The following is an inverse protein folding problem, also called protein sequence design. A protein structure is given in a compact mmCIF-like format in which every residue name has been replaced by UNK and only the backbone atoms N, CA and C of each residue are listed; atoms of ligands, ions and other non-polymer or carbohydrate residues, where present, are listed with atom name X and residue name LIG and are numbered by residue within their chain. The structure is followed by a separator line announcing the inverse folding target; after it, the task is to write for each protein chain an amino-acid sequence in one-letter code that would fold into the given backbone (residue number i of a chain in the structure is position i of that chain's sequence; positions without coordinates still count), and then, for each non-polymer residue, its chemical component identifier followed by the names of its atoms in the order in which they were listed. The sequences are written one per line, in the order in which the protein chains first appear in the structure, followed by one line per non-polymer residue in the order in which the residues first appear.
data_IF_802385094040
#
_entry.id   IF_802385094040
#
_cell.length_a   1.000
_cell.length_b   1.000
_cell.length_c   1.000
_cell.angle_alpha   90.00
_cell.angle_beta   90.00
_cell.angle_gamma   90.00
#
_symmetry.space_group_name_H-M   'P 1'
#
loop_
_entity.id
_entity.type
_entity.pdbx_description
1 polymer ?
#
# COMPACT_ATOMS: atom_id res chain seq x y z
N UNK A 1 7.53 -7.21 18.73
CA UNK A 1 7.57 -6.46 19.71
C UNK A 1 6.01 -5.78 20.10
N UNK A 2 6.66 -5.34 21.48
CA UNK A 2 4.99 -5.38 22.00
C UNK A 2 4.14 -5.84 22.73
N UNK A 3 4.07 -7.80 22.04
CA UNK A 3 2.87 -8.13 22.20
C UNK A 3 2.46 -8.67 23.96
N UNK A 4 1.05 -8.76 24.78
CA UNK A 4 1.34 -8.79 25.82
C UNK A 4 0.00 -10.00 25.94
N UNK A 5 -0.04 -10.66 26.88
CA UNK A 5 -0.83 -11.53 27.26
C UNK A 5 -2.63 -10.99 26.84
N UNK A 6 -3.03 -9.69 27.07
CA UNK A 6 -3.94 -9.22 26.21
C UNK A 6 -4.39 -9.49 24.82
N UNK A 7 -3.55 -9.45 24.20
CA UNK A 7 -3.30 -9.57 22.78
C UNK A 7 -3.92 -10.93 22.21
N UNK A 8 -4.84 -10.81 21.64
CA UNK A 8 -5.33 -12.28 20.31
C UNK A 8 -5.04 -12.54 19.48
N UNK A 9 -5.26 -13.42 18.65
CA UNK A 9 -5.10 -13.21 16.95
C UNK A 9 -5.72 -12.55 16.12
N UNK A 10 -7.01 -11.35 16.55
CA UNK A 10 -7.33 -10.28 15.58
C UNK A 10 -5.96 -9.12 16.27
N UNK A 11 -5.31 -8.76 17.20
CA UNK A 11 -4.67 -8.17 17.30
C UNK A 11 -2.83 -8.34 16.42
N UNK A 12 -2.40 -9.36 16.18
CA UNK A 12 -1.56 -10.11 15.91
C UNK A 12 -1.96 -9.97 13.93
N UNK A 13 -3.48 -10.22 13.50
CA UNK A 13 -3.80 -10.28 12.43
C UNK A 13 -3.86 -8.53 11.91
N UNK A 14 -4.59 -7.75 12.54
CA UNK A 14 -4.11 -6.19 12.38
C UNK A 14 -2.95 -5.83 12.27
N UNK A 15 -1.59 -6.29 12.87
CA UNK A 15 -0.25 -5.68 12.98
C UNK A 15 0.11 -6.09 12.26
N UNK A 16 0.14 -7.49 11.45
CA UNK A 16 0.64 -7.28 10.22
C UNK A 16 0.30 -6.16 8.93
N UNK A 17 -1.29 -6.44 9.03
CA UNK A 17 -1.79 -5.29 7.55
C UNK A 17 -1.14 -3.57 8.16
N UNK A 18 -0.89 -3.54 9.43
CA UNK A 18 -0.38 -2.33 9.48
C UNK A 18 0.82 -2.15 9.66
N UNK A 19 1.60 -3.29 9.63
CA UNK A 19 3.27 -3.42 8.90
C UNK A 19 3.57 -3.34 7.96
N UNK A 20 2.73 -4.11 6.98
CA UNK A 20 2.72 -3.86 5.24
C UNK A 20 1.96 -2.00 5.30
N UNK A 21 0.92 -1.36 5.84
CA UNK A 21 1.04 -0.08 5.30
C UNK A 21 1.67 0.81 5.80
N UNK A 22 2.96 0.62 7.16
CA UNK A 22 3.70 1.08 7.36
C UNK A 22 4.83 1.11 6.43
N UNK A 23 5.01 0.07 5.51
CA UNK A 23 6.12 -0.06 4.66
C UNK A 23 5.74 0.70 3.28
N UNK A 24 4.42 0.61 2.78
CA UNK A 24 3.97 1.62 1.84
C UNK A 24 3.85 2.85 2.22
N UNK A 25 3.62 3.39 3.40
CA UNK A 25 4.34 5.15 3.74
C UNK A 25 5.45 5.59 3.69
N UNK A 26 6.47 4.71 4.29
CA UNK A 26 7.77 4.72 3.97
C UNK A 26 8.01 5.09 1.95
N UNK A 27 8.03 4.03 1.45
CA UNK A 27 7.70 4.42 -0.03
C UNK A 27 7.32 5.37 -0.72
N UNK A 28 5.93 6.08 0.11
CA UNK A 28 5.72 7.34 -0.16
C UNK A 28 6.03 8.36 0.24
N UNK A 29 6.79 8.79 0.98
CA UNK A 29 7.78 9.47 1.79
C UNK A 29 9.04 9.88 1.14
N UNK A 30 9.82 8.63 0.69
CA UNK A 30 10.94 8.00 0.10
C UNK A 30 10.64 8.75 -1.69
N UNK A 31 9.56 8.24 -2.22
CA UNK A 31 9.38 9.39 -3.54
C UNK A 31 9.09 11.02 -3.39
N UNK A 32 8.84 11.47 -2.36
CA UNK A 32 8.41 12.57 -1.93
C UNK A 32 9.66 13.57 -1.69
N UNK A 33 10.71 12.90 -0.97
CA UNK A 33 12.08 13.24 -0.78
C UNK A 33 12.69 13.49 -1.68
N UNK A 34 12.34 13.15 -2.91
CA UNK A 34 13.04 13.28 -4.22
C UNK A 34 12.02 14.10 -5.20
N UNK A 35 11.08 14.86 -4.78
CA UNK A 35 10.29 15.23 -5.60
C UNK A 35 9.61 14.97 -6.06
N UNK A 36 9.29 13.60 -6.54
CA UNK A 36 8.32 12.76 -6.93
C UNK A 36 6.68 11.77 -5.86
N UNK A 37 6.55 13.24 -5.32
CA UNK A 37 4.99 12.76 -4.16
C UNK A 37 3.81 12.41 -5.44
N UNK A 38 3.44 11.03 -5.00
CA UNK A 38 2.53 10.73 -5.65
C UNK A 38 1.24 11.46 -5.63
N UNK A 39 0.48 11.85 -6.73
CA UNK A 39 -0.80 12.80 -6.67
C UNK A 39 -1.87 11.99 -6.17
N UNK A 40 -2.08 11.01 -6.95
CA UNK A 40 -3.25 9.89 -6.15
C UNK A 40 -2.62 8.39 -6.06
N UNK A 41 -3.23 7.95 -5.43
CA UNK A 41 -3.34 6.30 -4.95
C UNK A 41 -4.43 5.49 -5.84
N UNK A 42 -3.92 4.70 -6.64
CA UNK A 42 -4.78 3.52 -7.34
C UNK A 42 -4.72 2.27 -6.72
N UNK A 43 -5.62 1.87 -6.14
CA UNK A 43 -5.88 0.40 -5.44
C UNK A 43 -6.06 -0.79 -6.56
N UNK A 44 -5.36 -1.56 -6.64
CA UNK A 44 -5.67 -2.66 -7.85
C UNK A 44 -5.29 -4.17 -7.09
N UNK A 45 -5.29 -5.13 -7.64
CA UNK A 45 -5.17 -6.66 -7.61
C UNK A 45 -6.35 -7.32 -5.96
N UNK A 46 -5.16 -8.14 -5.38
CA UNK A 46 -6.27 -9.21 -4.72
C UNK A 46 -7.08 -8.66 -3.10
N UNK A 47 -6.17 -7.28 -2.65
CA UNK A 47 -5.87 -6.76 -1.68
C UNK A 47 -7.46 -5.85 -1.18
N UNK A 48 -8.03 -5.59 -2.50
CA UNK A 48 -9.05 -5.06 -2.80
C UNK A 48 -10.13 -5.80 -1.72
N UNK A 49 -10.27 -7.09 -1.61
CA UNK A 49 -11.41 -8.06 -1.30
C UNK A 49 -11.15 -7.87 0.27
N UNK A 50 -10.02 -7.41 0.53
CA UNK A 50 -10.48 -6.69 2.43
C UNK A 50 -10.28 -5.34 2.59
N UNK A 51 -11.37 -5.12 2.98
CA UNK A 51 -12.10 -3.68 3.47
C UNK A 51 -11.10 -2.71 4.51
N UNK A 52 -10.62 -3.79 5.59
CA UNK A 52 -9.93 -3.59 6.63
C UNK A 52 -8.58 -2.92 5.63
N UNK A 53 -8.07 -3.66 5.14
CA UNK A 53 -6.92 -3.23 4.80
C UNK A 53 -6.83 -2.27 4.07
N UNK A 54 -8.01 -1.83 3.10
CA UNK A 54 -7.78 -0.69 2.36
C UNK A 54 -8.05 0.48 3.40
N UNK A 55 -9.23 0.49 4.71
CA UNK A 55 -9.02 1.57 5.35
C UNK A 55 -7.61 1.64 6.11
N UNK A 56 -6.91 0.76 6.42
CA UNK A 56 -5.64 0.85 7.29
C UNK A 56 -4.49 1.73 6.66
N UNK A 57 -4.42 1.29 5.24
CA UNK A 57 -3.66 1.96 4.00
C UNK A 57 -3.77 3.19 3.87
N UNK A 58 -5.38 3.45 3.82
CA UNK A 58 -6.04 4.86 3.75
C UNK A 58 -5.04 5.95 5.17
N UNK A 59 -5.36 5.17 6.31
CA UNK A 59 -5.06 6.10 7.11
C UNK A 59 -4.07 6.16 7.80
N UNK A 60 -2.71 5.02 7.62
CA UNK A 60 -1.34 4.93 7.69
C UNK A 60 -0.82 5.77 6.86
N UNK A 61 -1.20 6.22 5.80
CA UNK A 61 -0.68 6.66 4.25
C UNK A 61 -1.10 8.37 4.66
N UNK A 62 -2.33 8.30 5.12
CA UNK A 62 -3.44 10.06 5.09
C UNK A 62 -3.36 10.42 3.66
N UNK A 63 -3.57 9.21 2.71
CA UNK A 63 -4.09 9.87 1.76
C UNK A 63 -5.11 8.89 0.73
N UNK A 64 -6.17 9.60 0.56
CA UNK A 64 -7.32 8.62 -0.24
C UNK A 64 -6.92 7.86 -1.37
N UNK A 65 -7.43 6.71 -1.40
CA UNK A 65 -7.49 5.96 -2.44
C UNK A 65 -8.54 5.58 -3.45
N UNK A 66 -8.02 5.47 -4.50
CA UNK A 66 -9.22 5.15 -5.90
C UNK A 66 -9.80 3.83 -5.91
N UNK A 67 -10.50 3.30 -6.16
CA UNK A 67 -10.91 2.02 -6.52
C UNK A 67 -11.97 1.77 -8.15
N UNK A 68 -10.83 1.21 -9.16
CA UNK A 68 -11.26 1.11 -10.22
C UNK A 68 -12.32 0.28 -10.06
N UNK A 69 -13.77 0.16 -11.01
CA UNK A 69 -14.19 -0.74 -11.47
C UNK A 69 -14.13 -2.00 -12.45
N UNK A 70 -12.74 -2.16 -12.85
CA UNK A 70 -11.83 -3.67 -13.36
C UNK A 70 -10.50 -3.41 -12.14
N UNK A 71 -10.58 -4.37 -11.53
CA UNK A 71 -9.28 -4.14 -10.39
C UNK A 71 -8.08 -5.94 -10.80
N UNK A 72 -8.42 -6.04 -11.86
CA UNK A 72 -7.03 -6.74 -12.14
C UNK A 72 -5.99 -6.15 -13.05
N UNK A 73 -5.44 -6.02 -11.78
CA UNK A 73 -4.17 -5.52 -11.51
C UNK A 73 -3.17 -5.51 -12.95
N UNK A 74 -2.08 -5.58 -13.20
CA UNK A 74 -0.88 -5.71 -14.25
C UNK A 74 -1.66 -6.05 -15.37
N UNK A 75 -1.94 -7.24 -15.52
CA UNK A 75 -2.83 -8.01 -17.00
C UNK A 75 -4.08 -7.54 -17.60
N UNK A 76 -4.23 -6.05 -17.06
CA UNK A 76 -5.50 -4.97 -17.65
C UNK A 76 -4.72 -4.26 -18.11
N UNK A 77 -3.58 -3.88 -17.93
CA UNK A 77 -2.38 -2.79 -18.40
C UNK A 77 -1.74 -3.36 -19.58
N UNK A 78 -1.56 -4.46 -19.46
CA UNK A 78 -0.71 -5.72 -20.49
C UNK A 78 -1.49 -5.56 -21.58
N UNK A 79 -2.98 -6.08 -21.25
CA UNK A 79 -3.96 -5.52 -22.53
C UNK A 79 -4.01 -4.09 -22.90
N UNK A 80 -4.45 -3.77 -22.49
CA UNK A 80 -4.23 -1.85 -22.80
C UNK A 80 -2.89 -1.97 -23.83
N UNK A 81 -1.86 -1.82 -23.83
CA UNK A 81 -0.16 -1.76 -23.89
C UNK A 81 -0.32 -2.55 -25.72
N UNK A 82 -0.57 -4.17 -24.80
CA UNK A 82 -0.69 -4.97 -26.39
C UNK A 82 -1.49 -4.68 -27.30
N UNK A 83 -2.73 -4.12 -27.11
CA UNK A 83 -3.84 -3.31 -27.88
C UNK A 83 -3.44 -2.03 -28.79
N UNK A 84 -2.78 -1.03 -27.82
CA UNK A 84 -1.75 0.17 -28.27
C UNK A 84 -1.36 -0.07 -29.57
N UNK A 85 -0.24 -1.19 -28.95
CA UNK A 85 1.17 -1.69 -29.94
C UNK A 85 0.20 -2.30 -31.15
N UNK A 86 -0.66 -2.89 -30.98
CA UNK A 86 -1.28 -3.60 -32.29
C UNK A 86 -2.11 -2.31 -33.08
N UNK A 87 -2.08 -0.99 -32.70
CA UNK A 87 -2.87 -0.56 -33.64
C UNK A 87 -4.85 -0.21 -33.11
N UNK A 88 -5.37 -1.66 -32.35
CA UNK A 88 -6.55 -1.51 -32.10
C UNK A 88 -6.72 -0.35 -30.89
N UNK A 89 -6.30 0.14 -30.50
CA UNK A 89 -6.22 1.59 -29.36
C UNK A 89 -5.77 2.94 -30.37
N UNK A 90 -5.83 3.49 -30.71
CA UNK A 90 -5.14 4.65 -31.49
C UNK A 90 -5.17 6.13 -30.70
N UNK A 91 -6.00 6.03 -29.43
CA UNK A 91 -5.71 7.33 -28.60
C UNK A 91 -5.19 6.43 -26.78
N UNK A 92 -4.17 7.60 -26.83
CA UNK A 92 -3.69 7.26 -25.45
C UNK A 92 -4.65 8.19 -24.32
N UNK A 93 -4.99 8.77 -24.57
CA UNK A 93 -6.60 9.27 -23.66
C UNK A 93 -7.73 8.49 -23.25
N UNK A 94 -8.00 7.44 -24.31
CA UNK A 94 -8.89 5.91 -24.15
C UNK A 94 -8.24 5.04 -22.48
N UNK A 95 -7.56 5.54 -22.16
CA UNK A 95 -7.03 5.26 -20.96
C UNK A 95 -7.59 5.17 -19.68
N UNK A 96 -7.67 6.40 -19.95
CA UNK A 96 -8.59 7.56 -18.28
C UNK A 96 -9.88 7.55 -18.78
N UNK A 97 -10.50 7.48 -20.09
CA UNK A 97 -11.96 7.94 -20.28
C UNK A 97 -12.57 6.28 -20.12
N UNK A 98 -11.95 4.97 -20.21
CA UNK A 98 -12.72 3.96 -21.19
C UNK A 98 -12.27 3.10 -19.98
N UNK A 99 -10.84 2.91 -19.51
CA UNK A 99 -10.55 1.40 -19.02
C UNK A 99 -9.91 2.03 -17.25
N UNK A 100 -9.99 3.07 -17.21
CA UNK A 100 -9.56 3.43 -15.53
C UNK A 100 -10.89 4.09 -15.17
N UNK A 101 -12.06 3.38 -14.93
CA UNK A 101 -13.33 3.91 -14.16
C UNK A 101 -12.94 4.12 -13.19
N UNK A 102 -13.29 4.82 -12.47
CA UNK A 102 -12.85 5.20 -10.75
C UNK A 102 -14.93 4.98 -10.13
N UNK A 103 -15.11 3.76 -9.14
CA UNK A 103 -16.16 3.56 -8.44
C UNK A 103 -16.04 3.71 -6.98
N UNK A 104 -15.19 3.62 -6.41
CA UNK A 104 -15.17 4.18 -5.14
C UNK A 104 -13.89 4.74 -5.06
N UNK A 105 -13.83 5.71 -3.54
CA UNK A 105 -13.17 6.05 -3.02
C UNK A 105 -12.78 5.78 -1.47
N UNK A 106 -11.63 5.22 -0.86
CA UNK A 106 -11.64 5.11 0.34
C UNK A 106 -10.54 6.29 1.27
N UNK A 107 -11.29 7.21 1.81
CA UNK A 107 -10.37 8.07 2.52
C UNK A 107 -9.84 7.79 3.72
N UNK A 108 -8.99 8.33 4.12
CA UNK A 108 -8.58 8.42 5.30
C UNK A 108 -9.18 8.96 6.73
N UNK A 109 -9.56 7.87 7.65
CA UNK A 109 -9.60 8.81 9.02
C UNK A 109 -8.78 9.72 9.68
N UNK A 110 -9.10 10.98 9.47
CA UNK A 110 -8.35 11.64 10.27
C UNK A 110 -8.12 11.58 12.17
N UNK A 111 -9.01 10.66 12.64
CA UNK A 111 -9.00 10.90 14.19
C UNK A 111 -8.46 9.89 14.53
N UNK A 112 -7.83 8.95 13.45
CA UNK A 112 -7.05 7.77 14.14
C UNK A 112 -5.18 7.98 13.44
N UNK A 113 -5.03 9.14 13.15
CA UNK A 113 -3.71 9.46 12.05
C UNK A 113 -2.66 9.67 13.74
N UNK A 114 -2.95 10.87 14.31
CA UNK A 114 -2.12 10.89 15.26
C UNK A 114 -1.20 9.93 15.87
N UNK A 115 -2.33 8.52 16.28
CA UNK A 115 -1.94 7.09 16.93
C UNK A 115 -0.87 6.45 15.55
N UNK A 116 -1.68 6.34 14.49
CA UNK A 116 -0.55 5.77 13.40
C UNK A 116 0.82 6.71 13.37
N UNK A 117 1.02 8.07 13.31
CA UNK A 117 2.18 9.26 12.89
C UNK A 117 3.32 8.53 14.02
N UNK A 118 2.58 8.16 15.43
CA UNK A 118 3.56 7.77 16.73
C UNK A 118 4.05 6.33 16.36
N UNK A 119 2.87 5.24 15.88
CA UNK A 119 3.58 4.18 15.48
C UNK A 119 4.38 4.01 14.62
N UNK A 120 4.41 4.94 13.47
CA UNK A 120 5.21 4.82 12.46
C UNK A 120 6.16 5.25 12.84
N UNK A 121 6.94 5.90 13.63
CA UNK A 121 7.93 6.74 13.95
C UNK A 121 8.62 5.35 14.73
N UNK A 122 7.79 4.72 15.64
CA UNK A 122 8.38 3.38 16.08
C UNK A 122 9.12 2.29 15.41
N UNK A 123 8.07 2.69 14.28
CA UNK A 123 8.48 1.28 13.08
C UNK A 123 9.44 1.88 12.50
N UNK A 124 10.12 2.97 12.17
CA UNK A 124 11.62 3.21 11.79
C UNK A 124 12.69 3.08 12.43
N UNK A 125 12.50 3.66 13.95
CA UNK A 125 13.07 3.12 15.13
C UNK A 125 13.67 2.07 15.30
N UNK A 126 12.44 1.31 15.13
CA UNK A 126 12.95 -0.66 15.74
C UNK A 126 13.35 -1.18 14.27
N UNK A 127 13.39 -0.96 13.10
CA UNK A 127 14.29 -1.33 12.18
C UNK A 127 15.46 -0.65 11.87
N UNK A 128 15.65 0.72 12.11
CA UNK A 128 16.71 1.26 12.18
C UNK A 128 17.90 0.37 13.23
N UNK A 129 17.20 -0.05 14.35
CA UNK A 129 18.23 -0.55 15.24
C UNK A 129 18.14 -1.81 15.80
N UNK A 130 17.60 -2.90 14.95
CA UNK A 130 17.26 -4.28 14.55
C UNK A 130 17.78 -4.49 13.74
N UNK A 131 18.83 -3.58 12.21
CA UNK A 131 18.37 -4.15 11.33
C UNK A 131 19.70 -5.09 10.94
N UNK A 132 20.62 -5.11 11.99
CA UNK A 132 22.19 -5.50 11.94
C UNK A 132 21.46 -7.26 12.34
N UNK A 133 20.56 -7.80 13.27
CA UNK A 133 20.03 -8.92 13.95
C UNK A 133 19.19 -9.43 13.24
N UNK A 134 18.21 -8.43 12.19
CA UNK A 134 17.29 -8.86 11.31
C UNK A 134 18.08 -9.74 9.98
N UNK A 135 18.97 -8.76 9.66
CA UNK A 135 19.67 -9.50 8.57
C UNK A 135 20.92 -10.47 8.96
N UNK A 136 21.31 -10.45 9.81
CA UNK A 136 21.73 -11.87 10.45
C UNK A 136 20.86 -13.45 10.50
N UNK A 137 19.74 -12.68 10.99
CA UNK A 137 18.58 -13.45 11.02
C UNK A 137 18.12 -14.09 10.05
N UNK A 138 18.10 -13.46 8.66
CA UNK A 138 17.81 -13.66 7.03
C UNK A 138 19.07 -14.10 6.88
N UNK A 139 19.78 -14.25 6.99
CA UNK A 139 21.23 -14.65 6.67
C UNK A 139 21.57 -16.16 6.98
N UNK A 140 20.71 -16.88 7.86
CA UNK A 140 20.52 -17.92 8.91
C UNK A 140 22.00 -18.79 8.25
N UNK A 141 22.23 -19.76 9.45
CA UNK A 141 23.57 -20.63 9.03
C UNK A 141 23.09 -21.35 7.87
N UNK A 142 23.94 -21.27 7.02
CA UNK A 142 24.20 -22.22 5.20
C UNK A 142 24.15 -23.27 5.70
N UNK A 143 23.19 -24.30 6.32
CA UNK A 143 23.33 -25.78 6.25
C UNK A 143 23.72 -26.50 4.79
#
# INVERSE_FOLDING_TARGET
MGLTLTHGRAHIYRSCLEGIAYGLRHNIETMASIGAMPRRLVAVGGGLKNPLWLQICSDVVGMSQEIPERTIGAAYGDAYLAGYAAGLINDSRMLKQKWVKIVKTVEPNQDVKPAYDELYDIYHCLYRNTRGEMHRLAGGPKH
#
